data_IF_577925130429
#
_entry.id   IF_577925130429
#
_cell.length_a   1.000
_cell.length_b   1.000
_cell.length_c   1.000
_cell.angle_alpha   90.00
_cell.angle_beta   90.00
_cell.angle_gamma   90.00
#
_symmetry.space_group_name_H-M   'P 1'
#
loop_
_entity.id
_entity.type
_entity.pdbx_description
1 polymer ?
#
# COMPACT_ATOMS: atom_id res chain seq x y z
N UNK A 1 -3.37 -4.15 17.64
CA UNK A 1 -3.78 -3.73 16.20
C UNK A 1 -4.97 -4.42 16.08
N UNK A 2 -6.28 -4.56 15.46
CA UNK A 2 -7.06 -5.52 15.04
C UNK A 2 -6.75 -6.11 13.69
N UNK A 3 -6.63 -7.61 13.36
CA UNK A 3 -6.06 -7.55 12.39
C UNK A 3 -6.80 -7.64 11.24
N UNK A 4 -8.16 -7.49 11.28
CA UNK A 4 -8.70 -6.78 9.84
C UNK A 4 -8.23 -5.93 9.59
N UNK A 5 -7.87 -4.98 10.19
CA UNK A 5 -7.45 -3.76 9.79
C UNK A 5 -5.88 -3.75 9.03
N UNK A 6 -4.82 -4.45 9.44
CA UNK A 6 -3.77 -5.03 8.36
C UNK A 6 -4.35 -5.42 7.09
N UNK A 7 -5.02 -6.54 7.16
CA UNK A 7 -5.37 -6.69 5.99
C UNK A 7 -5.95 -5.91 5.09
N UNK A 8 -7.02 -5.12 5.47
CA UNK A 8 -7.51 -4.08 4.71
C UNK A 8 -6.07 -2.90 3.80
N UNK A 9 -5.32 -2.45 5.05
CA UNK A 9 -4.12 -1.87 4.78
C UNK A 9 -3.16 -2.82 3.33
N UNK A 10 -2.99 -3.78 3.71
CA UNK A 10 -2.48 -4.60 2.44
C UNK A 10 -3.09 -4.70 1.16
N UNK A 11 -4.68 -5.27 1.38
CA UNK A 11 -5.07 -4.97 0.12
C UNK A 11 -5.62 -3.30 -0.59
N UNK A 12 -5.74 -1.85 0.25
CA UNK A 12 -5.56 -0.78 -0.32
C UNK A 12 -4.23 -0.68 -0.90
N UNK A 13 -2.82 -0.94 -0.21
CA UNK A 13 -1.73 -0.69 -0.59
C UNK A 13 -1.86 -1.51 -2.15
N UNK A 14 -2.12 -2.88 -2.64
CA UNK A 14 -1.88 -3.56 -3.79
C UNK A 14 -3.04 -2.96 -4.16
N UNK A 15 -4.21 -2.34 -4.30
CA UNK A 15 -4.83 -1.80 -5.62
C UNK A 15 -4.56 -0.55 -5.71
N UNK A 16 -3.88 0.13 -5.06
CA UNK A 16 -3.42 1.42 -5.07
C UNK A 16 -1.61 1.23 -6.07
N UNK A 17 -1.27 0.42 -6.01
CA UNK A 17 -0.56 0.13 -7.10
C UNK A 17 0.68 0.14 -6.11
N UNK A 18 0.77 -0.14 -4.63
CA UNK A 18 1.96 -0.52 -4.19
C UNK A 18 2.94 -1.52 -4.61
N UNK A 19 4.03 -1.98 -4.59
CA UNK A 19 4.74 -2.48 -4.93
C UNK A 19 5.63 -4.30 -3.98
N UNK A 20 5.46 -3.66 -2.86
CA UNK A 20 5.86 -4.61 -1.66
C UNK A 20 4.84 -3.88 -0.56
N UNK A 21 4.60 -5.02 0.30
CA UNK A 21 4.09 -4.76 1.94
C UNK A 21 5.01 -5.14 2.79
N UNK A 22 5.51 -4.74 3.71
CA UNK A 22 6.06 -4.80 4.99
C UNK A 22 5.32 -4.86 6.11
N UNK A 23 5.61 -5.72 6.97
CA UNK A 23 4.75 -6.02 8.27
C UNK A 23 6.00 -6.03 8.99
N UNK A 24 5.81 -5.26 10.71
CA UNK A 24 6.32 -5.01 11.77
C UNK A 24 5.75 -5.88 13.25
N UNK A 25 6.21 -6.53 13.85
CA UNK A 25 5.32 -6.76 14.91
C UNK A 25 5.04 -8.27 14.76
N UNK A 26 3.82 -9.12 15.22
CA UNK A 26 3.95 -10.20 15.38
C UNK A 26 3.62 -10.65 13.65
N UNK A 27 4.24 -12.07 13.05
CA UNK A 27 3.89 -12.24 12.07
C UNK A 27 2.91 -12.84 11.44
N UNK A 28 2.03 -12.44 10.12
CA UNK A 28 0.82 -13.11 10.07
C UNK A 28 1.19 -13.45 8.72
N UNK A 29 1.21 -14.98 8.48
CA UNK A 29 0.72 -15.63 7.08
C UNK A 29 -0.30 -15.32 6.29
N UNK A 30 -1.26 -15.76 7.06
CA UNK A 30 -2.78 -15.56 6.61
C UNK A 30 -2.86 -14.15 5.72
N UNK A 31 -2.13 -13.46 6.62
CA UNK A 31 -2.10 -11.89 5.86
C UNK A 31 -1.43 -11.96 4.29
N UNK A 32 -0.19 -12.35 4.58
CA UNK A 32 0.27 -12.66 2.84
C UNK A 32 -0.35 -13.73 1.98
N UNK A 33 -0.46 -14.84 2.79
CA UNK A 33 -1.47 -15.23 1.97
C UNK A 33 -2.89 -15.02 1.13
N UNK A 34 -3.56 -14.13 1.49
CA UNK A 34 -4.53 -13.24 1.30
C UNK A 34 -4.07 -12.03 0.21
N UNK A 35 -2.76 -11.74 0.23
CA UNK A 35 -2.49 -10.75 -0.46
C UNK A 35 -2.09 -11.44 -1.72
N UNK A 36 -1.67 -12.26 -1.65
CA UNK A 36 -1.19 -13.38 -2.75
C UNK A 36 -2.42 -13.74 -3.34
N UNK A 37 -3.68 -14.39 -2.89
CA UNK A 37 -4.26 -14.93 -3.77
C UNK A 37 -5.42 -13.43 -4.27
N UNK A 38 -5.13 -12.49 -3.85
CA UNK A 38 -5.81 -11.65 -4.42
C UNK A 38 -4.83 -10.93 -5.99
N UNK A 39 -3.29 -10.80 -5.37
CA UNK A 39 -2.85 -10.81 -7.07
C UNK A 39 -2.98 -12.11 -8.28
N UNK A 40 -2.88 -13.21 -7.97
CA UNK A 40 -3.23 -14.18 -8.64
C UNK A 40 -4.72 -14.11 -9.03
N UNK A 41 -5.81 -13.69 -9.01
CA UNK A 41 -7.39 -13.58 -9.40
C UNK A 41 -7.42 -11.89 -10.41
N UNK A 42 -7.02 -10.99 -9.11
CA UNK A 42 -7.08 -10.19 -10.04
C UNK A 42 -5.70 -9.22 -10.67
N UNK A 43 -4.78 -9.92 -10.55
CA UNK A 43 -3.39 -9.55 -11.46
C UNK A 43 -2.74 -8.81 -10.23
N UNK A 44 -1.20 -8.24 -11.01
CA UNK A 44 -0.41 -7.39 -10.50
C UNK A 44 0.45 -8.83 -9.24
N UNK A 45 1.46 -8.14 -8.80
CA UNK A 45 2.35 -8.43 -8.05
C UNK A 45 2.48 -7.10 -6.56
N UNK A 46 2.38 -8.20 -5.29
CA UNK A 46 2.90 -7.11 -3.85
C UNK A 46 4.11 -8.06 -3.62
N UNK A 47 5.43 -7.97 -3.33
CA UNK A 47 5.82 -8.05 -2.46
C UNK A 47 5.76 -8.22 -0.31
N UNK A 48 5.19 -9.47 0.02
CA UNK A 48 4.67 -9.27 0.84
C UNK A 48 6.04 -9.39 2.02
N UNK A 49 6.89 -9.22 3.43
CA UNK A 49 7.92 -9.40 4.08
C UNK A 49 7.60 -8.86 5.29
N UNK A 50 7.78 -10.06 6.51
CA UNK A 50 7.72 -10.11 7.82
C UNK A 50 9.35 -9.79 8.05
N UNK A 51 9.38 -7.65 8.93
CA UNK A 51 10.96 -7.23 9.20
C UNK A 51 10.43 -7.09 10.51
N UNK A 52 11.56 -7.02 11.35
CA UNK A 52 11.82 -7.14 12.96
C UNK A 52 11.60 -5.44 13.28
N UNK A 53 11.01 -4.93 14.03
CA UNK A 53 11.13 -3.43 14.28
C UNK A 53 11.51 -2.91 13.52
N UNK A 54 12.38 -1.49 13.72
CA UNK A 54 12.43 -0.45 13.01
C UNK A 54 13.15 -0.44 11.79
N UNK A 55 14.57 -1.41 11.69
CA UNK A 55 15.96 -1.77 11.05
C UNK A 55 15.33 -1.85 9.83
N UNK A 56 14.51 -2.06 8.96
CA UNK A 56 13.87 -1.67 7.58
C UNK A 56 13.79 -0.57 7.21
N UNK A 57 13.12 0.13 7.99
CA UNK A 57 12.94 1.48 7.87
C UNK A 57 14.47 2.45 7.84
N UNK A 58 15.18 2.17 8.70
CA UNK A 58 16.54 2.82 9.00
C UNK A 58 17.47 2.56 7.96
N UNK A 59 17.36 1.27 7.13
CA UNK A 59 17.96 0.95 6.09
C UNK A 59 17.81 1.36 5.10
N UNK A 60 16.19 1.89 4.75
CA UNK A 60 15.59 2.51 3.61
C UNK A 60 16.07 3.73 3.40
N UNK A 61 16.29 4.41 4.33
CA UNK A 61 16.59 6.15 4.24
C UNK A 61 17.66 6.31 4.57
N UNK A 62 18.66 5.35 5.15
CA UNK A 62 20.24 5.49 5.08
C UNK A 62 20.38 5.08 3.54
N UNK A 63 19.82 4.37 2.65
CA UNK A 63 20.27 3.85 1.03
C UNK A 63 19.25 4.83 0.27
N UNK A 64 19.17 6.11 0.57
CA UNK A 64 18.56 7.04 0.00
C UNK A 64 17.31 7.01 -0.37
N UNK A 65 16.66 6.04 0.02
CA UNK A 65 15.07 6.42 0.26
C UNK A 65 14.37 7.29 0.67
N UNK A 66 13.44 7.44 0.31
CA UNK A 66 12.46 8.20 1.09
C UNK A 66 11.17 8.01 1.73
N UNK A 67 11.38 8.13 3.58
CA UNK A 67 9.89 7.95 4.31
C UNK A 67 9.00 8.94 4.76
N UNK A 68 7.53 8.38 4.28
CA UNK A 68 6.57 9.24 5.04
C UNK A 68 5.75 8.21 5.87
N UNK A 69 5.61 9.00 7.14
CA UNK A 69 4.49 8.23 8.00
C UNK A 69 3.51 9.27 8.30
N UNK A 70 2.54 8.40 7.73
CA UNK A 70 1.18 8.89 8.19
C UNK A 70 0.95 8.95 9.63
N UNK A 71 0.43 9.96 10.25
CA UNK A 71 -0.17 10.80 11.35
C UNK A 71 -0.79 11.83 11.29
N UNK A 72 -1.66 11.94 12.24
CA UNK A 72 -2.74 12.61 12.39
C UNK A 72 -2.37 14.39 12.96
N UNK A 73 -1.05 13.80 13.30
CA UNK A 73 0.08 14.60 13.87
C UNK A 73 1.02 15.26 13.16
N UNK A 74 0.94 15.35 11.61
CA UNK A 74 1.76 15.88 10.70
C UNK A 74 1.39 16.70 10.15
N UNK A 75 1.97 17.47 9.14
CA UNK A 75 1.78 18.14 7.98
C UNK A 75 0.90 18.04 7.28
N UNK A 76 -0.15 18.88 6.65
CA UNK A 76 -0.66 18.62 5.66
C UNK A 76 -0.92 17.84 4.44
N UNK A 77 -1.03 16.92 4.52
CA UNK A 77 -0.45 16.02 2.86
C UNK A 77 -1.07 16.82 1.70
N UNK A 78 -2.09 17.73 2.05
CA UNK A 78 -1.79 18.71 0.23
C UNK A 78 -0.54 19.24 0.45
N UNK A 79 0.12 19.99 1.28
CA UNK A 79 1.21 20.70 1.18
C UNK A 79 2.49 19.87 1.14
N UNK A 80 2.67 18.62 2.33
CA UNK A 80 3.41 17.73 1.98
C UNK A 80 3.76 17.27 0.85
N UNK A 81 2.71 16.81 -0.15
CA UNK A 81 3.01 15.61 -1.27
C UNK A 81 3.72 16.53 -2.51
N UNK A 82 3.55 17.92 -2.39
CA UNK A 82 4.97 18.79 -3.38
C UNK A 82 6.11 18.80 -2.96
N UNK A 83 6.64 18.58 -1.35
CA UNK A 83 7.70 18.55 -0.91
C UNK A 83 8.54 16.83 -1.40
N UNK A 84 7.61 16.13 -1.47
CA UNK A 84 8.28 14.55 -0.91
C UNK A 84 8.75 14.58 -2.50
N UNK A 85 10.01 14.39 -3.26
CA UNK A 85 10.85 13.73 -3.77
C UNK A 85 9.95 12.46 -4.71
N UNK A 86 9.79 13.13 -6.22
CA UNK A 86 8.99 11.98 -6.73
C UNK A 86 10.47 11.21 -7.93
N UNK A 87 11.63 11.01 -7.71
CA UNK A 87 12.84 10.50 -8.35
C UNK A 87 13.26 9.53 -7.21
N UNK A 88 13.15 9.07 -6.19
CA UNK A 88 12.96 8.61 -5.18
C UNK A 88 12.11 7.16 -4.93
N UNK A 89 12.58 6.22 -4.06
CA UNK A 89 11.99 4.97 -3.63
C UNK A 89 11.14 5.80 -1.89
N UNK A 90 10.01 5.44 -2.03
CA UNK A 90 9.09 6.24 -1.08
C UNK A 90 8.25 4.42 0.01
N UNK A 91 8.79 4.96 1.27
CA UNK A 91 8.57 3.74 2.09
C UNK A 91 7.76 4.30 2.88
N UNK A 92 5.89 4.01 2.48
CA UNK A 92 5.03 4.99 3.56
C UNK A 92 4.95 3.78 4.92
N UNK A 93 4.76 4.41 5.87
CA UNK A 93 4.81 3.81 7.64
C UNK A 93 3.43 4.09 8.36
N UNK A 94 2.56 3.35 7.96
CA UNK A 94 1.43 3.29 8.84
C UNK A 94 1.42 2.67 9.84
N UNK A 95 1.52 3.43 10.93
CA UNK A 95 1.24 2.95 12.32
C UNK A 95 -0.06 2.62 13.08
N UNK A 96 0.07 2.23 14.39
CA UNK A 96 -0.92 1.67 14.84
C UNK A 96 -1.14 2.76 16.42
N UNK A 97 -2.15 2.56 17.05
CA UNK A 97 -2.46 3.72 18.61
C UNK A 97 -1.25 3.65 19.03
N UNK A 98 0.13 3.61 19.47
CA UNK A 98 1.20 3.77 19.82
C UNK A 98 2.23 3.23 18.98
N UNK A 99 3.21 4.29 18.30
CA UNK A 99 4.23 4.46 17.41
C UNK A 99 5.12 5.02 18.45
N UNK A 100 6.35 4.36 18.04
CA UNK A 100 8.06 4.82 18.69
C UNK A 100 7.84 6.27 18.15
N UNK A 101 8.88 6.99 18.89
CA UNK A 101 9.18 8.80 18.50
C UNK A 101 9.93 8.42 17.89
N UNK A 102 10.92 7.48 17.28
CA UNK A 102 12.04 7.21 16.79
C UNK A 102 11.70 7.01 15.30
N UNK A 103 9.92 6.60 15.30
CA UNK A 103 9.64 6.80 13.55
C UNK A 103 9.36 8.25 13.05
N UNK A 104 9.16 8.78 14.32
CA UNK A 104 9.02 10.44 13.83
C UNK A 104 10.05 11.16 13.77
N UNK A 105 11.43 10.65 14.17
CA UNK A 105 12.69 11.08 13.99
C UNK A 105 13.11 10.55 12.52
N UNK A 106 12.74 9.29 12.04
CA UNK A 106 13.47 8.39 11.10
C UNK A 106 13.29 8.51 9.72
N UNK A 107 11.70 9.41 9.84
CA UNK A 107 10.88 9.72 8.44
C UNK A 107 11.11 11.40 8.20
N UNK A 108 11.65 11.42 6.90
CA UNK A 108 11.87 12.44 6.48
C UNK A 108 10.60 13.87 6.79
N UNK A 109 9.27 12.49 6.26
CA UNK A 109 8.24 13.42 6.66
C UNK A 109 7.21 12.77 7.26
N UNK A 110 6.43 13.45 8.19
CA UNK A 110 5.19 13.04 8.70
C UNK A 110 4.04 13.74 8.23
N UNK A 111 3.03 13.28 7.84
CA UNK A 111 1.97 13.65 6.79
C UNK A 111 0.81 13.65 7.45
N UNK A 112 0.06 14.35 7.50
CA UNK A 112 -1.46 14.21 8.30
C UNK A 112 -2.64 14.34 7.03
N UNK A 113 -3.22 13.31 7.04
CA UNK A 113 -4.45 12.98 6.28
C UNK A 113 -5.82 13.60 6.53
N UNK A 114 -5.87 14.83 7.30
CA UNK A 114 -6.20 15.68 7.99
C UNK A 114 -5.79 15.48 9.62
N UNK A 115 -5.84 16.19 10.50
CA UNK A 115 -5.55 16.29 11.67
C UNK A 115 -6.70 15.73 12.53
N UNK A 116 -7.52 15.33 12.51
CA UNK A 116 -8.47 14.38 13.40
C UNK A 116 -8.37 13.01 13.18
N UNK A 117 -9.03 12.37 14.33
CA UNK A 117 -8.66 11.02 14.50
C UNK A 117 -10.21 10.53 13.20
N UNK A 118 -9.12 9.76 12.79
CA UNK A 118 -9.63 8.18 11.79
C UNK A 118 -9.20 7.19 10.99
N UNK A 119 -9.39 6.56 9.73
CA UNK A 119 -9.38 4.89 9.64
C UNK A 119 -7.50 5.36 9.09
N UNK A 120 -6.78 4.96 9.73
CA UNK A 120 -5.76 4.57 8.82
C UNK A 120 -5.84 3.76 7.49
N UNK A 121 -6.72 3.63 7.26
CA UNK A 121 -6.85 2.72 5.89
C UNK A 121 -7.33 3.33 4.79
N UNK A 122 -8.35 4.75 5.38
CA UNK A 122 -8.78 6.27 4.52
C UNK A 122 -7.42 6.83 4.68
N UNK A 123 -6.69 7.32 5.21
CA UNK A 123 -5.60 7.91 5.38
C UNK A 123 -4.35 7.08 4.16
N UNK A 124 -4.44 5.87 4.32
CA UNK A 124 -3.22 5.46 3.21
C UNK A 124 -4.29 6.12 1.57
N UNK A 125 -5.17 5.41 1.41
CA UNK A 125 -6.06 5.55 0.23
C UNK A 125 -5.93 7.06 -0.10
N UNK A 126 -6.38 7.73 0.69
CA UNK A 126 -6.27 9.27 0.19
C UNK A 126 -4.75 9.65 -0.36
N UNK A 127 -3.34 9.53 0.48
CA UNK A 127 -2.51 9.79 0.73
C UNK A 127 -1.83 9.09 -0.80
N UNK A 128 -2.41 7.61 -1.14
CA UNK A 128 -1.90 7.34 -2.57
C UNK A 128 -2.47 7.83 -3.31
N UNK A 129 -3.42 8.00 -3.50
CA UNK A 129 -4.27 8.43 -4.47
C UNK A 129 -3.87 9.87 -4.98
N UNK A 130 -3.70 10.92 -4.03
CA UNK A 130 -2.90 11.86 -4.26
C UNK A 130 -1.79 12.08 -4.41
N UNK A 131 -0.89 11.43 -4.16
CA UNK A 131 0.40 11.14 -4.33
C UNK A 131 0.54 10.74 -6.11
N UNK A 132 -0.13 10.08 -6.72
CA UNK A 132 -0.19 9.65 -7.54
C UNK A 132 -1.62 10.09 -8.79
N UNK A 133 -1.67 11.58 -8.29
CA UNK A 133 -2.21 12.70 -8.65
C UNK A 133 -3.97 12.64 -9.44
N UNK A 134 -4.17 11.45 -8.28
CA UNK A 134 -5.69 11.51 -8.39
C UNK A 134 -6.06 9.95 -9.10
N UNK A 135 -5.00 9.11 -10.09
CA UNK A 135 -5.78 8.33 -10.89
C UNK A 135 -5.60 6.98 -10.57
N UNK A 136 -4.94 6.71 -9.18
CA UNK A 136 -4.40 5.41 -8.81
C UNK A 136 -5.56 4.03 -8.59
N UNK A 137 -6.91 4.44 -8.70
CA UNK A 137 -7.95 3.71 -8.94
C UNK A 137 -8.27 3.25 -10.57
N UNK A 138 -7.70 4.02 -11.28
CA UNK A 138 -7.68 3.75 -12.78
C UNK A 138 -6.48 2.65 -13.18
N UNK A 139 -5.71 1.87 -12.22
CA UNK A 139 -5.10 1.02 -12.71
C UNK A 139 -5.17 -0.31 -12.81
N UNK A 140 -4.77 -0.44 -13.97
CA UNK A 140 -5.24 -2.07 -14.55
C UNK A 140 -3.57 -2.66 -13.78
N UNK A 141 -4.09 -4.46 -13.53
CA UNK A 141 -2.79 -4.86 -13.42
C UNK A 141 -2.56 -6.03 -14.47
N UNK A 142 -1.17 -6.62 -14.98
CA UNK A 142 -0.96 -7.31 -16.05
C UNK A 142 -1.65 -9.26 -15.06
N UNK A 143 -1.65 -10.31 -16.03
CA UNK A 143 -2.04 -11.17 -15.49
C UNK A 143 -2.77 -11.57 -14.52
N UNK A 144 -3.87 -10.87 -14.58
CA UNK A 144 -5.61 -11.16 -13.76
C UNK A 144 -6.40 -12.12 -14.11
N UNK A 145 -6.48 -13.40 -13.61
CA UNK A 145 -7.91 -14.32 -13.46
C UNK A 145 -8.79 -13.94 -13.82
N UNK A 146 -9.21 -12.88 -13.42
CA UNK A 146 -10.55 -12.17 -13.06
C UNK A 146 -10.39 -10.65 -13.60
N UNK A 147 -11.35 -10.31 -14.70
CA UNK A 147 -11.61 -8.91 -14.46
C UNK A 147 -12.70 -8.04 -14.17
N UNK A 148 -13.19 -7.21 -13.17
CA UNK A 148 -14.30 -6.54 -12.93
C UNK A 148 -14.37 -5.64 -14.20
N UNK A 149 -15.45 -6.01 -15.27
CA UNK A 149 -16.57 -4.23 -15.44
C UNK A 149 -17.08 -3.82 -14.82
N UNK A 150 -16.69 -2.32 -14.52
CA UNK A 150 -17.73 -1.44 -13.95
C UNK A 150 -18.91 -1.26 -14.49
N UNK A 151 -20.57 -1.34 -14.01
CA UNK A 151 -21.41 -1.45 -14.75
C UNK A 151 -22.40 -0.65 -13.04
N UNK A 152 -23.69 -0.01 -13.86
CA UNK A 152 -24.50 0.61 -12.65
C UNK A 152 -25.59 -0.48 -12.51
N UNK A 153 -25.64 -1.10 -13.16
CA UNK A 153 -26.72 -2.38 -13.54
C UNK A 153 -26.40 -3.64 -12.93
N UNK A 154 -25.40 -3.49 -11.91
CA UNK A 154 -25.50 -5.53 -10.98
C UNK A 154 -23.63 -5.56 -11.33
N UNK A 155 -23.31 -6.78 -11.28
CA UNK A 155 -22.14 -7.46 -11.65
C UNK A 155 -21.59 -8.17 -12.38
N UNK A 156 -20.29 -7.57 -13.32
CA UNK A 156 -19.98 -8.13 -14.26
C UNK A 156 -18.47 -8.80 -13.93
N UNK A 157 -18.40 -10.06 -14.28
CA UNK A 157 -16.88 -10.08 -13.62
C UNK A 157 -16.34 -11.33 -15.25
N UNK A 158 -15.46 -11.01 -15.61
CA UNK A 158 -14.92 -11.74 -17.29
C UNK A 158 -13.52 -12.60 -16.18
N UNK A 159 -13.72 -13.95 -17.09
CA UNK A 159 -12.78 -14.75 -16.73
C UNK A 159 -11.33 -14.19 -17.82
N UNK A 160 -10.17 -14.77 -17.39
CA UNK A 160 -9.30 -14.20 -18.62
C UNK A 160 -8.97 -15.17 -18.83
N UNK A 161 -8.47 -15.47 -20.59
CA UNK A 161 -7.22 -16.48 -20.68
C UNK A 161 -5.83 -16.47 -19.94
N UNK A 162 -5.77 -16.46 -18.64
CA UNK A 162 -4.17 -16.57 -18.17
C UNK A 162 -3.86 -17.82 -18.46
N UNK A 163 -3.33 -18.32 -19.25
CA UNK A 163 -2.50 -19.35 -19.22
C UNK A 163 -2.67 -20.60 -20.08
N UNK A 164 -3.36 -19.94 -21.44
CA UNK A 164 -3.26 -20.89 -22.62
C UNK A 164 -1.62 -20.83 -22.61
N UNK A 165 0.01 -20.61 -22.73
CA UNK A 165 0.39 -20.83 -23.55
C UNK A 165 0.36 -22.21 -24.90
N UNK A 166 0.46 -21.79 -25.80
CA UNK A 166 0.39 -22.44 -27.14
C UNK A 166 1.41 -23.86 -27.19
N UNK A 167 1.07 -24.56 -26.54
CA UNK A 167 1.94 -25.50 -26.73
C UNK A 167 1.17 -26.71 -27.77
N UNK A 168 1.12 -26.00 -28.87
CA UNK A 168 1.15 -27.13 -30.31
C UNK A 168 1.98 -26.56 -31.38
N UNK A 169 3.12 -26.42 -32.03
CA UNK A 169 3.65 -26.85 -32.95
C UNK A 169 4.93 -27.41 -33.38
#
# INVERSE_FOLDING_TARGET
>A
RDPRITTHLGLVARALGATGFLLTGDRDEDLFDNLQSVCQRFGGEIETTHVPGLKHLKTHVQNGGVAVHLTMYGESYHDAIEKIPRDKDILIVVGGAKVPAEVFKTCQFNVAVGNQPHSEVAALALFMDAWQGHRSTLREFPNAELSIQGTNDGKIVVENDAGKTSEDD
#
